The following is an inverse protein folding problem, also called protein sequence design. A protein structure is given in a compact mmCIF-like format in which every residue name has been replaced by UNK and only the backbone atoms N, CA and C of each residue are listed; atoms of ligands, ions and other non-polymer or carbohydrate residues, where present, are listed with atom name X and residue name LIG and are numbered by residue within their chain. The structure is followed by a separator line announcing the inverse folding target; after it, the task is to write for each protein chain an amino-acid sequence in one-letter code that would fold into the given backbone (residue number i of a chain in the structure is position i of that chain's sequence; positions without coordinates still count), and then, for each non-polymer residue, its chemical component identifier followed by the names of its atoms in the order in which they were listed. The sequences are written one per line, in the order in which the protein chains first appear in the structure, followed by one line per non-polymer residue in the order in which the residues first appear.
data_IF_733376213307
#
_entry.id   IF_733376213307
#
_cell.length_a   1.000
_cell.length_b   1.000
_cell.length_c   1.000
_cell.angle_alpha   90.00
_cell.angle_beta   90.00
_cell.angle_gamma   90.00
#
_symmetry.space_group_name_H-M   'P 1'
#
loop_
_entity.id
_entity.type
_entity.pdbx_description
1 polymer ?
#
# COMPACT_ATOMS: atom_id res chain seq x y z
N UNK A 1 -47.39 -43.96 19.01
CA UNK A 1 -46.53 -43.30 19.57
C UNK A 1 -45.04 -43.82 19.93
N UNK A 2 -43.60 -43.87 19.65
CA UNK A 2 -42.58 -44.20 20.04
C UNK A 2 -41.72 -42.89 19.72
N UNK A 3 -41.50 -42.52 21.23
CA UNK A 3 -40.53 -41.74 21.83
C UNK A 3 -38.85 -42.12 21.85
N UNK A 4 -38.00 -41.87 20.92
CA UNK A 4 -36.81 -42.27 20.99
C UNK A 4 -36.33 -41.18 21.75
N UNK A 5 -35.82 -42.07 22.82
CA UNK A 5 -35.07 -41.25 24.12
C UNK A 5 -33.36 -41.72 23.87
N UNK A 6 -32.60 -40.42 23.29
CA UNK A 6 -31.45 -40.61 23.52
C UNK A 6 -30.63 -39.29 22.73
N UNK A 7 -30.42 -37.89 23.41
CA UNK A 7 -28.94 -37.76 23.68
C UNK A 7 -28.71 -36.89 24.84
N UNK A 8 -28.25 -37.73 25.91
CA UNK A 8 -27.96 -36.95 27.23
C UNK A 8 -25.82 -37.80 27.08
N UNK A 9 -25.83 -38.63 26.87
CA UNK A 9 -24.47 -38.86 26.83
C UNK A 9 -23.08 -38.53 25.97
N UNK A 10 -23.42 -37.88 25.44
CA UNK A 10 -22.57 -37.35 24.30
C UNK A 10 -21.75 -35.54 25.15
N UNK A 11 -22.62 -35.24 25.80
CA UNK A 11 -21.61 -34.28 26.29
C UNK A 11 -20.45 -34.36 27.35
N UNK A 12 -20.42 -35.56 28.13
CA UNK A 12 -19.50 -35.52 29.22
C UNK A 12 -18.28 -36.22 28.29
N UNK A 13 -18.26 -36.57 27.20
CA UNK A 13 -17.03 -37.29 26.52
C UNK A 13 -16.00 -36.07 26.04
N UNK A 14 -16.57 -34.79 25.62
CA UNK A 14 -16.20 -33.86 25.01
C UNK A 14 -15.21 -32.80 26.52
N UNK A 15 -15.64 -32.88 27.81
CA UNK A 15 -15.06 -32.30 28.77
C UNK A 15 -13.34 -32.65 29.30
N UNK A 16 -13.36 -33.99 28.84
CA UNK A 16 -12.05 -35.09 29.07
C UNK A 16 -11.01 -34.84 28.25
N UNK A 17 -10.97 -33.92 27.08
CA UNK A 17 -9.96 -34.06 26.04
C UNK A 17 -9.20 -32.75 26.40
N UNK A 18 -9.92 -31.76 27.07
CA UNK A 18 -9.29 -30.11 27.20
C UNK A 18 -8.16 -30.37 28.69
N UNK A 19 -7.91 -31.29 28.95
CA UNK A 19 -7.14 -31.57 30.37
C UNK A 19 -5.93 -31.63 30.12
N UNK A 20 -5.37 -32.21 28.86
CA UNK A 20 -4.06 -33.03 29.03
C UNK A 20 -3.18 -31.71 28.06
N UNK A 21 -3.98 -31.13 26.78
CA UNK A 21 -3.66 -29.79 26.41
C UNK A 21 -3.05 -28.84 27.71
N UNK A 22 -3.95 -28.47 28.58
CA UNK A 22 -3.69 -26.95 29.56
C UNK A 22 -2.08 -27.21 30.53
N UNK A 23 -1.90 -29.30 30.99
CA UNK A 23 -1.21 -29.16 32.12
C UNK A 23 0.30 -28.60 30.91
N UNK A 24 0.19 -29.26 29.70
CA UNK A 24 1.69 -29.20 29.05
C UNK A 24 1.79 -27.87 28.61
N UNK A 25 1.02 -26.57 28.30
CA UNK A 25 1.25 -25.31 27.96
C UNK A 25 1.80 -25.02 29.55
N UNK A 26 1.31 -25.29 30.79
CA UNK A 26 2.03 -24.71 31.85
C UNK A 26 3.54 -24.79 32.14
N UNK A 27 3.70 -26.36 31.88
CA UNK A 27 5.36 -26.55 31.45
C UNK A 27 6.05 -26.17 30.87
N UNK A 28 5.60 -26.12 29.51
CA UNK A 28 6.13 -24.90 28.59
C UNK A 28 6.52 -23.83 28.75
N UNK A 29 5.19 -22.89 29.64
CA UNK A 29 5.76 -21.61 29.57
C UNK A 29 6.62 -21.63 30.77
N UNK A 30 6.65 -22.60 31.98
CA UNK A 30 7.75 -22.26 32.96
C UNK A 30 9.03 -22.67 32.36
N UNK A 31 9.26 -23.47 31.55
CA UNK A 31 10.68 -23.57 30.79
C UNK A 31 10.82 -22.63 30.23
N UNK A 32 9.96 -21.54 29.64
CA UNK A 32 10.55 -20.40 28.57
C UNK A 32 10.49 -19.53 29.52
N UNK A 33 9.90 -19.48 30.78
CA UNK A 33 10.09 -18.18 31.77
C UNK A 33 12.10 -18.79 32.50
N UNK A 34 12.02 -19.80 32.63
CA UNK A 34 13.33 -20.29 33.51
C UNK A 34 14.43 -20.14 32.34
N UNK A 35 14.41 -20.27 31.09
CA UNK A 35 15.23 -20.03 30.00
C UNK A 35 15.52 -18.61 29.97
N UNK A 36 14.14 -17.36 29.84
CA UNK A 36 14.72 -16.23 29.46
C UNK A 36 15.26 -15.53 31.14
N UNK A 37 14.90 -16.37 32.30
CA UNK A 37 15.85 -15.58 33.46
C UNK A 37 17.38 -16.29 33.09
N UNK A 38 17.83 -17.13 32.60
CA UNK A 38 19.19 -17.73 32.43
C UNK A 38 19.63 -16.84 30.84
N UNK A 39 19.01 -16.48 30.07
CA UNK A 39 19.12 -15.92 29.28
C UNK A 39 19.60 -14.53 29.13
N UNK A 40 18.77 -13.66 29.97
CA UNK A 40 18.39 -12.20 29.79
C UNK A 40 19.12 -11.63 31.58
N UNK A 41 18.81 -12.69 32.68
CA UNK A 41 19.37 -12.64 34.01
C UNK A 41 17.97 -11.91 34.83
N UNK A 42 17.74 -12.26 36.25
CA UNK A 42 16.27 -11.50 37.28
C UNK A 42 16.57 -10.47 36.94
N UNK A 43 17.36 -9.66 36.88
CA UNK A 43 16.93 -8.24 36.83
C UNK A 43 16.19 -7.45 35.36
N UNK A 44 16.82 -8.55 34.25
CA UNK A 44 15.88 -7.84 33.01
C UNK A 44 14.25 -7.90 32.62
N UNK A 45 14.75 -9.34 33.48
CA UNK A 45 12.87 -9.32 33.16
C UNK A 45 12.02 -9.13 34.36
N UNK A 46 12.37 -8.32 35.55
CA UNK A 46 11.57 -7.70 36.34
C UNK A 46 10.84 -8.66 37.27
N UNK A 47 11.01 -9.72 36.76
CA UNK A 47 9.57 -10.71 37.56
C UNK A 47 10.06 -11.83 38.09
N UNK A 48 9.65 -12.49 38.76
CA UNK A 48 10.66 -13.80 39.54
C UNK A 48 10.00 -15.03 38.26
N UNK A 49 10.43 -16.30 38.39
CA UNK A 49 10.27 -17.36 37.16
C UNK A 49 8.18 -17.56 36.95
N UNK A 50 7.96 -17.52 38.27
CA UNK A 50 6.78 -17.85 38.65
C UNK A 50 5.73 -17.12 37.66
N UNK A 51 6.00 -16.10 38.19
CA UNK A 51 5.41 -14.88 37.32
C UNK A 51 5.20 -14.35 36.30
N UNK A 52 6.28 -14.98 35.28
CA UNK A 52 6.51 -14.74 34.34
C UNK A 52 5.92 -16.07 33.49
N UNK A 53 6.24 -16.92 33.88
CA UNK A 53 5.49 -18.22 33.63
C UNK A 53 3.62 -18.05 33.51
N UNK A 54 3.07 -17.43 34.36
CA UNK A 54 1.71 -17.23 34.40
C UNK A 54 2.09 -16.17 33.25
N UNK A 55 2.56 -14.96 32.85
CA UNK A 55 2.45 -14.13 32.46
C UNK A 55 2.38 -14.59 30.47
N UNK A 56 3.21 -15.68 30.66
CA UNK A 56 3.37 -16.30 29.38
C UNK A 56 2.34 -17.73 29.16
N UNK A 57 2.00 -18.24 29.84
CA UNK A 57 0.93 -19.33 29.91
C UNK A 57 -0.46 -18.25 29.45
N UNK A 58 -0.39 -17.28 30.07
CA UNK A 58 -1.54 -15.90 30.12
C UNK A 58 -1.84 -15.57 28.65
N UNK A 59 -0.65 -15.72 27.78
CA UNK A 59 -0.16 -14.77 26.52
C UNK A 59 -0.71 -15.80 25.44
N UNK A 60 0.18 -17.14 25.82
CA UNK A 60 -0.17 -17.94 24.54
C UNK A 60 -1.68 -18.63 24.92
N UNK A 61 -2.74 -18.48 25.74
CA UNK A 61 -4.15 -18.47 25.78
C UNK A 61 -4.81 -17.54 24.80
N UNK A 62 -4.42 -16.32 24.58
CA UNK A 62 -5.01 -15.13 24.39
C UNK A 62 -4.30 -15.47 22.65
N UNK A 63 -3.40 -15.62 22.20
CA UNK A 63 -2.60 -15.53 21.20
C UNK A 63 -2.03 -16.39 20.73
N UNK A 64 -2.37 -17.40 21.04
CA UNK A 64 -1.95 -19.21 20.85
C UNK A 64 -0.57 -19.79 20.63
N UNK A 65 -0.07 -20.85 20.73
CA UNK A 65 1.02 -21.43 20.94
C UNK A 65 2.64 -20.87 20.43
N UNK A 66 2.05 -19.78 19.86
CA UNK A 66 3.30 -19.15 18.84
C UNK A 66 3.46 -17.75 20.04
N UNK A 67 3.41 -17.72 20.99
CA UNK A 67 3.81 -16.91 22.21
C UNK A 67 4.69 -17.77 22.71
N UNK A 68 4.76 -18.64 23.20
CA UNK A 68 5.93 -19.34 23.94
C UNK A 68 7.21 -19.11 23.33
N UNK A 69 7.35 -19.40 21.65
CA UNK A 69 8.20 -19.35 20.59
C UNK A 69 8.57 -18.12 20.55
N UNK A 70 7.42 -16.85 20.38
CA UNK A 70 7.80 -15.53 20.60
C UNK A 70 8.48 -15.05 21.53
N UNK A 71 8.09 -15.64 22.43
CA UNK A 71 8.49 -14.46 23.81
C UNK A 71 10.04 -15.18 24.20
N UNK A 72 10.50 -16.70 23.42
CA UNK A 72 12.06 -16.90 23.81
C UNK A 72 12.85 -16.34 22.86
N UNK A 73 12.35 -16.36 21.77
CA UNK A 73 12.82 -15.14 20.52
C UNK A 73 13.31 -13.90 20.88
N UNK A 74 12.11 -12.96 21.36
CA UNK A 74 12.43 -11.51 21.75
C UNK A 74 12.18 -11.08 22.81
N UNK A 75 11.33 -11.80 23.98
CA UNK A 75 11.54 -11.73 25.98
C UNK A 75 10.38 -11.39 25.88
N UNK A 76 9.83 -10.52 26.97
CA UNK A 76 8.32 -10.93 27.58
C UNK A 76 8.12 -9.26 26.22
N UNK A 77 9.08 -8.12 25.63
CA UNK A 77 8.24 -7.46 24.74
C UNK A 77 7.67 -8.08 23.41
N UNK A 78 7.56 -9.40 23.26
CA UNK A 78 6.74 -10.00 22.38
C UNK A 78 5.01 -9.81 22.84
N UNK A 79 5.05 -9.72 24.41
CA UNK A 79 3.77 -9.99 24.98
C UNK A 79 2.54 -8.71 24.57
N UNK A 80 3.73 -7.82 25.30
CA UNK A 80 3.50 -6.15 24.79
C UNK A 80 2.61 -5.67 23.30
N UNK A 81 3.82 -5.94 22.37
CA UNK A 81 3.54 -5.58 20.97
C UNK A 81 2.45 -6.80 21.02
N UNK A 82 1.93 -7.87 20.77
CA UNK A 82 0.74 -8.66 20.65
C UNK A 82 -0.26 -8.19 21.13
N UNK A 83 -0.24 -7.83 22.55
CA UNK A 83 -1.49 -6.93 22.96
C UNK A 83 -1.73 -6.10 23.09
N UNK A 84 -0.58 -4.71 22.46
CA UNK A 84 -0.97 -3.44 21.53
C UNK A 84 -1.75 -3.93 20.17
N UNK A 85 -1.34 -5.27 19.37
CA UNK A 85 -1.61 -5.29 18.26
C UNK A 85 -3.79 -6.19 18.51
N UNK A 86 -3.87 -6.21 19.20
CA UNK A 86 -5.35 -6.47 19.65
C UNK A 86 -5.70 -7.50 18.79
N UNK A 87 -6.29 -7.71 18.19
CA UNK A 87 -6.94 -8.45 17.12
C UNK A 87 -5.75 -9.46 16.37
N UNK A 88 -4.83 -8.82 16.04
CA UNK A 88 -3.60 -8.81 15.15
C UNK A 88 -2.36 -9.95 16.27
N UNK A 89 -2.66 -9.70 17.29
CA UNK A 89 -1.46 -10.42 18.28
C UNK A 89 -0.97 -12.08 17.59
N UNK A 90 -2.12 -12.92 17.11
CA UNK A 90 -1.84 -14.14 16.99
C UNK A 90 -0.11 -13.67 15.45
N UNK A 91 -0.90 -12.99 14.77
CA UNK A 91 -0.10 -12.16 13.77
C UNK A 91 1.42 -11.88 13.86
N UNK A 92 1.29 -11.18 14.86
CA UNK A 92 2.51 -10.25 15.56
C UNK A 92 3.19 -11.83 16.25
N UNK A 93 2.78 -12.44 16.69
CA UNK A 93 3.42 -13.69 17.48
C UNK A 93 4.30 -13.99 16.52
N UNK A 94 3.42 -14.57 15.49
CA UNK A 94 4.09 -15.69 14.19
C UNK A 94 5.81 -14.51 13.42
N UNK A 95 4.91 -13.74 13.29
CA UNK A 95 5.87 -12.50 12.72
C UNK A 95 7.31 -12.66 13.27
N UNK A 96 7.39 -12.27 15.03
CA UNK A 96 8.53 -12.54 16.00
C UNK A 96 9.30 -13.49 16.03
N UNK A 97 8.25 -14.95 15.56
CA UNK A 97 9.03 -16.20 15.98
C UNK A 97 10.11 -16.28 14.52
N UNK A 98 9.66 -15.64 13.75
CA UNK A 98 10.26 -15.80 12.14
C UNK A 98 11.46 -14.95 11.84
N UNK A 99 11.17 -13.74 12.79
CA UNK A 99 12.19 -12.30 12.09
C UNK A 99 12.26 -12.23 14.08
N UNK A 100 12.37 -12.53 14.83
CA UNK A 100 12.82 -12.15 15.91
C UNK A 100 12.90 -10.62 16.43
N UNK A 101 14.03 -10.27 16.92
CA UNK A 101 14.03 -8.64 17.30
C UNK A 101 13.88 -7.73 15.78
N UNK A 102 14.20 -7.92 15.02
CA UNK A 102 14.41 -7.37 13.51
C UNK A 102 12.69 -6.77 13.58
N UNK A 103 12.01 -7.98 13.35
CA UNK A 103 10.23 -7.57 14.01
C UNK A 103 9.78 -6.97 14.73
N UNK A 104 10.47 -6.90 16.29
CA UNK A 104 10.34 -6.13 17.49
C UNK A 104 10.29 -5.15 17.29
N UNK A 105 11.88 -4.70 16.43
CA UNK A 105 12.08 -3.19 16.11
C UNK A 105 10.68 -2.75 15.22
N UNK A 106 10.56 -3.52 14.10
CA UNK A 106 9.34 -2.93 13.00
C UNK A 106 8.49 -2.60 14.10
N UNK A 107 7.67 -3.60 14.81
CA UNK A 107 6.80 -3.27 15.05
C UNK A 107 6.46 -2.73 16.37
N UNK A 108 7.52 -1.86 17.01
CA UNK A 108 7.44 -1.00 18.22
C UNK A 108 7.28 -0.01 17.63
N UNK A 109 7.52 0.54 16.31
CA UNK A 109 7.13 2.27 15.93
C UNK A 109 5.58 2.09 15.20
N UNK A 110 5.14 2.75 15.77
CA UNK A 110 3.31 2.98 15.65
C UNK A 110 3.38 2.45 13.87
N UNK A 111 3.86 3.50 13.30
CA UNK A 111 3.81 3.14 11.79
C UNK A 111 3.58 1.93 10.96
N UNK A 112 4.71 1.34 11.60
CA UNK A 112 5.23 -0.11 11.10
C UNK A 112 4.36 -1.04 12.02
N UNK A 113 3.59 -0.62 13.07
CA UNK A 113 2.43 -1.67 13.56
C UNK A 113 1.18 -1.60 12.37
N UNK A 114 0.75 -0.48 12.35
CA UNK A 114 -0.35 -0.23 11.32
C UNK A 114 0.23 -0.43 10.15
N UNK A 115 1.07 -0.24 9.38
CA UNK A 115 1.08 -0.84 8.11
C UNK A 115 0.93 -2.42 7.81
N UNK A 116 1.71 -3.12 9.13
CA UNK A 116 1.20 -4.64 9.49
C UNK A 116 -0.09 -4.90 9.37
N UNK A 117 -1.01 -3.97 10.66
CA UNK A 117 -2.06 -4.65 10.86
C UNK A 117 -2.59 -4.17 9.65
N UNK A 118 -2.75 -3.61 8.76
CA UNK A 118 -3.53 -2.88 7.33
C UNK A 118 -3.22 -4.28 6.45
N UNK A 119 -1.43 -4.29 6.03
CA UNK A 119 -1.26 -4.91 4.89
C UNK A 119 -1.33 -6.45 4.96
N UNK A 120 -1.05 -6.98 6.52
CA UNK A 120 -0.11 -8.33 6.75
C UNK A 120 1.02 -8.53 6.55
N UNK A 121 1.09 -10.20 6.75
CA UNK A 121 2.77 -10.59 6.16
C UNK A 121 4.04 -9.77 5.41
N UNK A 122 2.97 -9.65 4.31
CA UNK A 122 3.87 -9.37 2.83
C UNK A 122 4.21 -8.03 3.19
N UNK A 123 3.69 -6.93 4.14
CA UNK A 123 4.05 -5.38 3.98
C UNK A 123 5.07 -5.61 5.35
N UNK A 124 5.17 -6.47 6.08
CA UNK A 124 6.08 -7.13 7.62
C UNK A 124 7.23 -7.10 6.86
N UNK A 125 7.18 -8.14 5.51
CA UNK A 125 8.44 -8.62 4.89
C UNK A 125 8.75 -7.21 4.23
N UNK A 126 8.10 -6.72 3.31
CA UNK A 126 8.24 -5.65 2.64
C UNK A 126 9.29 -4.53 3.40
N UNK A 127 9.11 -4.06 4.97
CA UNK A 127 9.41 -3.20 5.54
C UNK A 127 10.88 -3.43 6.34
N UNK A 128 11.04 -5.02 7.21
CA UNK A 128 12.06 -5.87 6.93
C UNK A 128 13.05 -5.86 6.13
N UNK A 129 12.96 -5.81 4.99
CA UNK A 129 14.06 -5.52 3.49
C UNK A 129 14.55 -4.27 3.39
N UNK A 130 13.23 -3.51 3.50
CA UNK A 130 13.87 -1.90 3.16
C UNK A 130 13.31 -0.99 4.58
N UNK A 131 14.30 -1.08 5.74
CA UNK A 131 14.49 -0.52 6.55
C UNK A 131 14.41 0.97 6.62
N UNK A 132 13.54 1.55 6.72
CA UNK A 132 13.76 3.17 7.15
C UNK A 132 13.13 3.68 5.43
N UNK A 133 12.94 2.64 4.36
CA UNK A 133 12.74 3.23 3.05
C UNK A 133 11.49 2.66 2.95
N UNK A 134 10.79 1.84 2.91
CA UNK A 134 9.39 1.23 2.82
C UNK A 134 7.98 1.84 2.91
N UNK A 135 8.01 2.78 4.30
CA UNK A 135 7.34 2.77 5.23
C UNK A 135 6.58 3.86 4.20
N UNK A 136 7.08 5.11 3.83
CA UNK A 136 6.27 6.36 3.05
C UNK A 136 5.97 5.70 1.76
N UNK A 137 6.59 4.83 0.86
CA UNK A 137 6.37 4.17 -0.15
C UNK A 137 4.49 3.49 0.05
N UNK A 138 4.95 1.80 1.02
CA UNK A 138 3.95 1.82 1.35
C UNK A 138 2.39 2.44 1.53
N UNK A 139 2.64 3.36 2.14
CA UNK A 139 1.90 4.91 2.93
C UNK A 139 0.84 5.01 2.06
N UNK A 140 1.93 5.47 0.45
CA UNK A 140 1.37 6.80 -0.25
C UNK A 140 0.89 5.94 -1.51
N UNK A 141 1.18 4.41 -2.08
CA UNK A 141 0.87 3.67 -2.70
C UNK A 141 -0.20 2.54 -2.57
N UNK A 142 0.43 1.93 -1.01
CA UNK A 142 -0.55 1.06 -0.88
C UNK A 142 -0.56 -0.84 -1.14
N UNK A 143 -1.34 -1.47 -1.19
CA UNK A 143 -1.25 -2.79 -1.94
C UNK A 143 -0.28 -3.16 -3.21
N UNK A 144 -0.46 -2.29 -4.20
CA UNK A 144 0.57 -2.47 -5.34
C UNK A 144 2.32 -2.15 -4.76
N UNK A 145 2.40 -1.18 -3.90
CA UNK A 145 3.90 -1.03 -3.36
C UNK A 145 4.14 -2.40 -2.41
N UNK A 146 3.77 -2.66 -1.48
CA UNK A 146 3.58 -4.08 -1.02
C UNK A 146 4.36 -4.95 -1.83
N UNK A 147 3.51 -5.62 -2.48
CA UNK A 147 3.86 -6.41 -3.91
C UNK A 147 5.22 -6.07 -4.57
N UNK A 148 5.33 -4.99 -4.73
CA UNK A 148 6.66 -4.41 -5.80
C UNK A 148 7.87 -4.24 -4.59
N UNK A 149 7.94 -3.71 -3.74
CA UNK A 149 8.74 -3.74 -2.23
C UNK A 149 9.29 -5.39 -2.14
N UNK A 150 8.50 -6.15 -2.38
CA UNK A 150 8.44 -7.33 -2.03
C UNK A 150 9.25 -8.10 -2.57
N UNK A 151 9.21 -7.86 -4.16
CA UNK A 151 9.58 -8.46 -5.28
C UNK A 151 11.19 -8.08 -5.40
N UNK A 152 11.93 -6.97 -4.82
CA UNK A 152 12.84 -6.40 -5.54
C UNK A 152 13.75 -6.32 -4.14
N UNK A 153 15.09 -6.49 -4.46
CA UNK A 153 16.29 -5.89 -3.74
C UNK A 153 16.34 -4.55 -2.78
N UNK A 154 17.47 -4.32 -2.04
CA UNK A 154 17.10 -3.54 -0.86
C UNK A 154 17.60 -1.78 -1.91
N UNK A 155 18.55 -1.91 -3.11
CA UNK A 155 19.08 -1.04 -3.66
C UNK A 155 17.87 -1.02 -4.63
N UNK A 156 17.25 -1.48 -5.44
CA UNK A 156 16.35 -1.25 -6.22
C UNK A 156 14.28 -0.67 -5.08
N UNK A 157 14.68 -0.86 -3.98
CA UNK A 157 13.78 -0.55 -3.12
C UNK A 157 13.89 0.62 -2.77
N UNK A 158 15.29 1.38 -2.56
CA UNK A 158 15.68 2.85 -2.40
C UNK A 158 15.66 3.68 -3.73
N UNK A 159 15.81 3.09 -5.02
CA UNK A 159 15.53 3.99 -6.48
C UNK A 159 14.11 3.82 -6.41
N UNK A 160 13.17 3.16 -5.73
CA UNK A 160 11.85 3.27 -6.16
C UNK A 160 11.02 3.94 -5.00
N UNK A 161 11.70 4.47 -3.76
CA UNK A 161 11.30 5.73 -3.18
C UNK A 161 11.83 6.80 -3.85
N UNK A 162 13.00 7.14 -4.01
CA UNK A 162 13.65 7.92 -5.15
C UNK A 162 12.67 8.62 -5.80
N UNK A 163 11.60 7.53 -6.97
CA UNK A 163 10.81 7.96 -7.45
C UNK A 163 9.39 8.60 -7.22
N UNK A 164 9.38 8.00 -6.03
CA UNK A 164 8.14 8.05 -4.83
C UNK A 164 8.36 10.05 -4.56
N UNK A 165 9.59 10.18 -4.19
CA UNK A 165 10.32 11.67 -3.40
C UNK A 165 10.19 12.39 -4.04
N UNK A 166 10.43 12.32 -5.30
CA UNK A 166 10.51 13.22 -6.35
C UNK A 166 9.57 13.85 -7.54
N UNK A 167 8.23 12.72 -7.25
CA UNK A 167 7.30 12.79 -7.92
C UNK A 167 7.18 12.68 -8.96
N UNK A 168 8.40 11.65 -9.80
CA UNK A 168 7.92 10.92 -11.17
C UNK A 168 6.99 9.91 -11.17
N UNK A 169 7.05 9.08 -10.03
CA UNK A 169 5.94 8.04 -10.27
C UNK A 169 4.55 9.17 -10.85
N UNK A 170 3.93 10.01 -9.74
CA UNK A 170 3.20 10.61 -9.68
C UNK A 170 3.11 11.07 -11.35
N UNK A 171 3.90 11.79 -11.90
CA UNK A 171 3.92 12.62 -13.10
C UNK A 171 3.64 11.66 -14.64
N UNK A 172 4.30 10.43 -14.32
CA UNK A 172 3.72 8.99 -14.95
C UNK A 172 2.32 8.67 -15.25
N UNK A 173 2.19 8.96 -14.37
CA UNK A 173 0.11 8.81 -14.17
C UNK A 173 -0.51 7.40 -13.93
N UNK A 174 0.52 6.67 -14.20
CA UNK A 174 -0.13 5.40 -14.37
C UNK A 174 0.48 4.58 -13.09
N UNK A 175 1.54 4.77 -12.10
CA UNK A 175 2.37 4.35 -10.88
C UNK A 175 0.96 2.55 -10.19
N UNK A 176 -0.25 2.34 -10.02
CA UNK A 176 -0.64 0.80 -10.06
C UNK A 176 0.03 0.27 -11.03
N UNK A 177 0.09 0.19 -12.37
CA UNK A 177 0.58 -0.57 -13.24
C UNK A 177 2.16 -0.63 -13.11
N UNK A 178 2.63 0.27 -12.97
CA UNK A 178 4.25 0.14 -12.80
C UNK A 178 4.44 -0.42 -12.16
N UNK A 179 3.93 -0.60 -10.76
CA UNK A 179 4.23 -1.54 -9.71
C UNK A 179 3.99 -2.43 -9.98
N UNK A 180 2.73 -2.92 -10.63
CA UNK A 180 2.28 -4.54 -11.20
C UNK A 180 3.49 -4.89 -12.55
N UNK A 181 4.25 -4.48 -12.95
CA UNK A 181 5.23 -4.79 -13.70
C UNK A 181 6.61 -4.92 -12.85
N UNK A 182 7.43 -3.94 -11.79
CA UNK A 182 8.50 -4.34 -10.70
C UNK A 182 7.54 -5.63 -9.92
N UNK A 183 6.05 -5.80 -9.96
CA UNK A 183 6.19 -7.30 -8.92
C UNK A 183 6.12 -8.32 -9.33
N UNK A 184 5.92 -8.51 -10.83
CA UNK A 184 6.00 -9.27 -11.53
C UNK A 184 8.06 -9.84 -12.01
N UNK A 185 8.48 -8.86 -12.54
CA UNK A 185 10.10 -8.56 -13.03
C UNK A 185 10.97 -8.09 -11.79
N UNK A 186 10.59 -7.75 -10.99
CA UNK A 186 11.38 -7.55 -9.55
C UNK A 186 12.38 -6.87 -10.13
N UNK A 187 13.91 -6.39 -9.51
CA UNK A 187 14.93 -5.79 -10.23
C UNK A 187 15.16 -5.24 -11.16
N UNK A 188 14.95 -6.15 -12.25
CA UNK A 188 15.14 -6.03 -13.61
C UNK A 188 14.49 -4.62 -14.22
N UNK A 189 12.86 -5.00 -14.18
CA UNK A 189 12.27 -3.97 -14.42
C UNK A 189 12.14 -2.36 -13.26
N UNK A 190 12.24 -2.55 -11.95
CA UNK A 190 12.97 -2.02 -11.44
C UNK A 190 14.23 -0.86 -11.89
N UNK A 191 14.97 -1.52 -12.40
CA UNK A 191 16.68 -1.09 -13.22
C UNK A 191 16.15 -0.03 -14.32
N UNK A 192 14.85 -0.78 -15.55
CA UNK A 192 14.86 -0.27 -16.54
C UNK A 192 14.36 1.02 -16.31
N UNK A 193 12.92 1.01 -15.23
CA UNK A 193 12.03 2.07 -14.89
C UNK A 193 12.89 2.95 -14.56
N UNK A 194 13.95 3.12 -13.71
CA UNK A 194 15.22 4.07 -13.19
C UNK A 194 15.82 4.80 -14.33
N UNK A 195 16.53 3.88 -15.15
CA UNK A 195 17.38 4.83 -16.68
C UNK A 195 16.59 5.48 -17.47
N UNK A 196 14.86 4.95 -17.61
CA UNK A 196 14.45 5.24 -18.54
C UNK A 196 13.19 6.44 -17.85
N UNK A 197 13.10 7.04 -16.80
CA UNK A 197 11.94 7.51 -16.22
C UNK A 197 11.80 8.83 -16.77
N UNK A 198 12.50 9.67 -17.55
CA UNK A 198 12.29 10.52 -18.36
C UNK A 198 11.03 10.11 -19.67
N UNK A 199 11.80 9.07 -20.39
CA UNK A 199 10.96 8.74 -21.63
C UNK A 199 9.75 7.89 -21.17
N UNK A 200 9.44 7.06 -20.32
CA UNK A 200 7.89 6.76 -19.72
C UNK A 200 7.35 7.72 -19.12
N UNK A 201 7.76 9.45 -19.05
CA UNK A 201 6.43 10.10 -19.02
C UNK A 201 6.08 10.64 -20.35
N UNK A 202 6.44 10.42 -21.29
CA UNK A 202 5.21 9.94 -22.34
C UNK A 202 4.71 8.83 -22.38
N UNK A 203 3.31 9.12 -22.44
CA UNK A 203 2.28 8.34 -22.46
C UNK A 203 2.20 7.37 -23.55
N UNK A 204 2.61 7.10 -25.10
CA UNK A 204 2.62 6.70 -25.57
C UNK A 204 3.99 5.46 -24.86
N UNK A 205 5.13 5.92 -24.93
CA UNK A 205 6.21 4.81 -24.57
C UNK A 205 5.42 4.10 -23.43
N UNK A 206 5.03 4.86 -21.94
CA UNK A 206 4.76 4.24 -20.79
C UNK A 206 3.34 3.09 -21.41
N UNK A 207 2.75 3.28 -22.34
CA UNK A 207 1.36 2.45 -23.04
C UNK A 207 2.12 0.81 -23.53
N UNK A 208 3.08 1.23 -24.52
CA UNK A 208 4.23 0.01 -25.29
C UNK A 208 4.11 -1.06 -24.14
N UNK A 209 5.15 -0.17 -22.97
CA UNK A 209 5.73 -1.01 -22.24
C UNK A 209 5.22 -1.75 -21.21
N UNK A 210 3.58 -1.17 -20.99
CA UNK A 210 2.80 -1.57 -19.67
C UNK A 210 2.08 -2.56 -20.57
N UNK A 211 1.70 -2.73 -21.70
CA UNK A 211 1.67 -3.91 -22.70
C UNK A 211 2.63 -5.16 -22.81
N UNK A 212 3.66 -4.61 -23.04
CA UNK A 212 4.29 -5.57 -23.59
C UNK A 212 5.95 -4.99 -22.69
N UNK A 213 6.44 -5.87 -21.54
CA UNK A 213 7.16 -5.23 -20.91
C UNK A 213 8.72 -5.98 -20.82
N UNK A 214 8.22 -7.23 -20.95
CA UNK A 214 9.45 -8.26 -21.05
C UNK A 214 10.94 -7.60 -22.70
N UNK A 215 10.40 -7.32 -24.01
CA UNK A 215 11.43 -7.10 -24.85
C UNK A 215 12.14 -5.76 -24.07
N UNK A 216 11.78 -4.99 -23.44
CA UNK A 216 12.38 -3.51 -22.81
C UNK A 216 13.31 -3.76 -21.92
N UNK A 217 12.42 -4.94 -20.97
CA UNK A 217 13.39 -5.52 -19.65
C UNK A 217 14.55 -6.31 -20.28
N UNK A 218 14.57 -6.95 -21.20
CA UNK A 218 15.61 -7.60 -21.33
C UNK A 218 16.72 -7.16 -22.54
N UNK A 219 16.35 -6.35 -23.22
CA UNK A 219 16.91 -5.00 -24.13
C UNK A 219 16.99 -5.18 -25.28
N UNK A 220 16.31 -6.14 -25.67
CA UNK A 220 15.72 -6.23 -27.31
C UNK A 220 15.05 -5.57 -27.53
N UNK A 221 14.09 -4.44 -27.31
CA UNK A 221 13.47 -2.99 -27.81
C UNK A 221 14.32 -2.24 -27.41
N UNK A 222 14.76 -0.99 -27.69
CA UNK A 222 15.02 0.55 -27.61
C UNK A 222 13.87 1.47 -27.63
N UNK A 223 13.77 2.31 -26.91
CA UNK A 223 12.94 3.10 -26.10
C UNK A 223 12.65 4.50 -27.92
N UNK A 224 13.86 4.13 -28.30
CA UNK A 224 14.06 5.54 -29.52
C UNK A 224 13.55 5.01 -30.72
N UNK A 225 13.13 3.69 -30.75
CA UNK A 225 12.06 3.16 -31.98
C UNK A 225 10.64 3.53 -31.92
N UNK A 226 10.11 3.74 -30.58
CA UNK A 226 9.02 3.78 -30.54
C UNK A 226 8.28 5.73 -30.70
N UNK A 227 9.26 6.42 -30.50
CA UNK A 227 9.17 8.03 -30.91
C UNK A 227 9.17 8.37 -32.21
N UNK A 228 9.82 7.26 -32.83
CA UNK A 228 10.20 7.55 -34.52
C UNK A 228 9.07 7.42 -35.50
N UNK A 229 7.75 6.81 -34.87
CA UNK A 229 6.88 6.63 -35.92
C UNK A 229 6.70 7.82 -35.81
N UNK A 230 6.82 8.95 -37.33
CA UNK A 230 6.35 10.23 -36.89
C UNK A 230 4.69 10.01 -37.17
N UNK A 231 4.04 11.33 -36.66
CA UNK A 231 2.75 11.94 -36.96
C UNK A 231 2.61 11.99 -38.47
N UNK A 232 3.12 10.91 -39.36
CA UNK A 232 2.85 11.12 -40.43
C UNK A 232 1.08 11.52 -40.72
N UNK A 233 0.97 12.63 -40.51
CA UNK A 233 -0.14 13.64 -41.81
C UNK A 233 -1.31 12.54 -41.82
N UNK A 234 -1.74 11.59 -41.49
CA UNK A 234 -3.03 10.69 -41.56
C UNK A 234 -3.83 11.19 -40.28
N UNK A 235 -3.57 11.57 -39.57
CA UNK A 235 -4.85 11.58 -38.53
C UNK A 235 -5.55 12.87 -38.04
N UNK A 236 -5.04 14.19 -38.72
CA UNK A 236 -6.33 15.19 -39.17
C UNK A 236 -7.43 14.53 -40.09
N UNK A 237 -7.23 14.16 -41.05
CA UNK A 237 -8.31 12.76 -41.66
C UNK A 237 -9.17 11.87 -40.55
N UNK A 238 -8.23 10.91 -40.16
CA UNK A 238 -9.35 10.21 -38.74
C UNK A 238 -9.77 11.01 -37.92
N UNK A 239 -9.71 12.09 -37.28
CA UNK A 239 -10.26 12.53 -36.45
C UNK A 239 -11.28 13.51 -36.49
N UNK A 240 -10.74 14.24 -37.73
CA UNK A 240 -12.17 14.65 -38.75
C UNK A 240 -13.25 13.53 -39.25
N UNK A 241 -12.90 12.82 -39.27
CA UNK A 241 -13.94 11.58 -39.77
C UNK A 241 -14.43 11.23 -39.07
N UNK A 242 -13.58 10.53 -37.62
CA UNK A 242 -14.51 10.09 -36.40
C UNK A 242 -15.13 11.18 -35.71
N UNK A 243 -14.97 12.32 -35.79
CA UNK A 243 -15.67 13.37 -35.19
C UNK A 243 -16.77 13.83 -36.15
N UNK A 244 -16.70 13.99 -37.39
CA UNK A 244 -17.66 13.69 -38.47
C UNK A 244 -18.74 12.84 -38.54
N UNK A 245 -18.19 11.13 -38.44
CA UNK A 245 -19.25 10.35 -38.68
C UNK A 245 -20.13 9.95 -36.84
N UNK A 246 -19.70 10.19 -35.87
CA UNK A 246 -20.12 9.70 -34.97
C UNK A 246 -20.69 11.00 -34.22
N UNK A 247 -20.20 12.36 -34.55
CA UNK A 247 -21.16 13.48 -34.12
C UNK A 247 -22.03 13.50 -34.96
N UNK A 248 -22.22 13.56 -36.17
CA UNK A 248 -23.30 13.79 -37.16
C UNK A 248 -24.87 12.91 -36.67
N UNK A 249 -24.47 12.28 -36.30
CA UNK A 249 -25.67 11.62 -35.99
C UNK A 249 -27.02 11.63 -34.26
N UNK A 250 -25.71 12.44 -33.59
CA UNK A 250 -26.08 13.01 -32.70
C UNK A 250 -26.59 14.62 -32.21
N UNK A 251 -25.99 15.10 -33.21
CA UNK A 251 -26.06 16.47 -33.49
C UNK A 251 -27.57 16.95 -34.04
N UNK A 252 -27.84 15.73 -35.04
CA UNK A 252 -28.81 15.76 -35.92
C UNK A 252 -30.05 14.83 -35.07
N UNK A 253 -29.59 14.06 -34.09
CA UNK A 253 -30.66 13.44 -33.31
C UNK A 253 -31.50 14.58 -31.41
N UNK A 254 -30.42 15.32 -31.49
CA UNK A 254 -30.05 16.77 -30.55
C UNK A 254 -31.15 17.85 -31.31
N UNK A 255 -30.79 18.44 -32.90
CA UNK A 255 -31.45 18.94 -33.63
C UNK A 255 -32.80 18.90 -33.63
N UNK A 256 -33.54 17.43 -33.66
CA UNK A 256 -34.89 16.96 -33.81
C UNK A 256 -35.73 16.74 -33.07
N UNK A 257 -34.93 16.47 -31.64
CA UNK A 257 -35.55 16.52 -30.22
C UNK A 257 -35.94 17.61 -29.83
N UNK A 258 -35.01 18.96 -29.57
CA UNK A 258 -35.19 20.47 -29.44
C UNK A 258 -36.24 21.39 -30.54
N UNK A 259 -36.82 20.46 -31.87
CA UNK A 259 -37.78 20.96 -32.50
C UNK A 259 -38.95 20.44 -32.16
N UNK A 260 -38.84 19.19 -31.58
CA UNK A 260 -40.32 18.49 -30.92
C UNK A 260 -40.82 18.47 -29.96
N UNK A 261 -39.92 19.73 -29.27
CA UNK A 261 -40.11 19.79 -27.66
C UNK A 261 -40.33 21.47 -27.68
N UNK A 262 -40.13 22.17 -28.47
CA UNK A 262 -40.26 23.59 -28.87
C UNK A 262 -41.73 24.01 -28.99
N UNK A 263 -42.45 22.58 -29.48
CA UNK A 263 -44.03 23.29 -29.74
C UNK A 263 -44.91 23.17 -28.28
N UNK A 264 -44.32 22.01 -27.22
CA UNK A 264 -44.95 21.39 -26.40
C UNK A 264 -45.27 22.43 -24.70
N UNK A 265 -43.82 23.13 -24.59
CA UNK A 265 -43.77 23.58 -23.17
C UNK A 265 -43.35 25.47 -23.11
N UNK A 266 -44.34 26.02 -23.88
CA UNK A 266 -44.03 27.69 -23.37
C UNK A 266 -44.81 27.52 -21.86
N UNK A 267 -43.50 28.26 -21.29
CA UNK A 267 -43.84 28.53 -19.82
C UNK A 267 -43.54 27.60 -18.65
N UNK A 268 -42.87 26.87 -18.02
CA UNK A 268 -41.89 27.94 -16.89
C UNK A 268 -40.23 27.36 -16.89
N UNK A 269 -39.63 26.93 -17.68
CA UNK A 269 -38.34 26.55 -17.28
C UNK A 269 -37.03 27.40 -18.00
N UNK A 270 -37.16 28.85 -18.34
CA UNK A 270 -36.91 29.45 -19.34
C UNK A 270 -35.86 30.66 -18.40
N UNK A 271 -36.21 30.28 -16.97
CA UNK A 271 -35.90 31.17 -15.47
C UNK A 271 -34.26 30.49 -15.09
N UNK A 272 -34.54 29.35 -14.94
CA UNK A 272 -33.86 28.47 -14.52
C UNK A 272 -32.24 28.13 -14.84
N UNK A 273 -32.23 28.40 -16.36
CA UNK A 273 -30.89 28.38 -17.14
C UNK A 273 -29.84 29.27 -17.23
N UNK A 274 -30.43 30.38 -17.06
CA UNK A 274 -29.70 31.60 -16.66
C UNK A 274 -28.96 31.83 -15.52
N UNK A 275 -29.46 30.92 -14.24
CA UNK A 275 -28.56 31.08 -13.04
C UNK A 275 -27.62 30.26 -12.59
N UNK A 276 -27.49 29.67 -13.47
CA UNK A 276 -25.76 28.72 -13.37
C UNK A 276 -25.10 28.65 -14.40
N UNK A 277 -25.21 29.26 -15.32
CA UNK A 277 -23.89 29.81 -16.51
C UNK A 277 -23.25 31.10 -15.93
N UNK A 278 -23.65 31.76 -15.20
CA UNK A 278 -23.35 32.56 -15.17
C UNK A 278 -22.08 32.61 -13.48
N UNK A 279 -22.06 32.06 -12.77
CA UNK A 279 -21.09 31.93 -12.08
C UNK A 279 -19.77 31.60 -11.57
N UNK A 280 -19.45 30.61 -12.64
CA UNK A 280 -18.39 30.19 -12.83
C UNK A 280 -17.16 30.50 -13.54
N UNK A 281 -17.47 31.73 -14.51
CA UNK A 281 -16.67 32.70 -15.06
C UNK A 281 -16.33 34.05 -14.74
N UNK A 282 -16.90 34.39 -13.21
CA UNK A 282 -16.11 35.16 -12.34
C UNK A 282 -15.32 35.00 -11.40
N UNK A 283 -15.33 33.67 -10.82
CA UNK A 283 -14.62 33.31 -10.20
C UNK A 283 -13.43 32.84 -10.65
N UNK A 284 -13.10 32.84 -11.82
CA UNK A 284 -11.67 32.42 -12.55
C UNK A 284 -10.91 34.04 -12.41
N UNK A 285 -11.96 34.72 -12.88
CA UNK A 285 -11.30 36.22 -13.46
C UNK A 285 -10.59 36.64 -11.79
N UNK A 286 -11.46 36.49 -11.02
CA UNK A 286 -10.77 37.46 -9.53
C UNK A 286 -9.80 36.42 -8.82
N UNK A 287 -9.52 34.91 -9.52
CA UNK A 287 -7.70 34.43 -9.04
C UNK A 287 -6.69 34.55 -9.82
N UNK A 288 -7.15 35.40 -10.82
CA UNK A 288 -6.30 35.51 -11.86
C UNK A 288 -5.46 37.10 -11.73
N UNK A 289 -6.27 37.77 -10.76
CA UNK A 289 -6.12 39.58 -10.08
C UNK A 289 -5.08 39.43 -9.06
N UNK A 290 -5.42 38.14 -8.29
CA UNK A 290 -4.42 38.06 -6.82
C UNK A 290 -3.32 37.82 -6.50
N UNK A 291 -2.45 37.78 -7.62
CA UNK A 291 -1.38 37.11 -7.62
C UNK A 291 -0.45 38.25 -7.24
N UNK A 292 0.55 37.96 -6.18
CA UNK A 292 1.30 39.00 -5.90
C UNK A 292 2.65 39.12 -6.00
N UNK A 293 3.25 40.23 -6.64
CA UNK A 293 3.96 40.49 -6.87
C UNK A 293 5.45 40.36 -6.35
N UNK A 294 6.40 38.86 -6.39
CA UNK A 294 7.31 39.10 -5.34
C UNK A 294 8.39 39.96 -5.83
N UNK A 295 8.60 40.80 -4.93
CA UNK A 295 10.12 41.55 -5.09
C UNK A 295 11.43 40.63 -5.13
N UNK A 296 11.79 40.89 -6.01
CA UNK A 296 13.08 40.36 -6.05
C UNK A 296 14.41 41.42 -5.65
N UNK A 297 13.80 41.10 -4.32
CA UNK A 297 14.99 42.11 -3.64
C UNK A 297 16.78 41.46 -3.47
N UNK A 298 17.54 42.22 -3.55
CA UNK A 298 19.12 41.63 -3.74
C UNK A 298 19.79 41.10 -3.01
N UNK A 299 20.11 39.65 -2.53
CA UNK A 299 20.93 39.42 -1.52
C UNK A 299 22.49 39.63 -2.06
N UNK A 300 22.77 40.51 -1.27
CA UNK A 300 24.58 40.44 -1.61
C UNK A 300 25.16 39.79 -1.38
N UNK A 301 26.44 39.01 -1.56
CA UNK A 301 27.02 37.82 -1.28
C UNK A 301 28.10 38.63 -0.11
N UNK A 302 28.11 37.93 1.03
CA UNK A 302 29.35 38.22 2.12
C UNK A 302 30.69 37.82 1.68
N UNK A 303 31.75 38.22 2.05
CA UNK A 303 33.08 37.67 1.36
C UNK A 303 33.49 36.70 2.49
N UNK A 304 34.40 35.58 1.94
CA UNK A 304 34.76 34.58 2.99
C UNK A 304 36.21 35.11 3.74
N UNK A 305 36.16 34.16 5.10
CA UNK A 305 37.53 34.38 5.99
C UNK A 305 38.36 33.90 5.33
N UNK A 306 39.57 34.92 5.51
CA UNK A 306 40.91 33.79 5.08
C UNK A 306 41.49 33.02 6.06
#
# INVERSE_FOLDING_TARGET
MRFRAIPILTVIACLALGSTARADRTKAAREAAEYLLKKFGAKAAGEGAEQLSIRIAGAASRHGDDAIHAVRAVGTKAITLADDAGEHGPKVMRLLVRHGDEAAELLSRPQGMRLFAQFGDDAAEALLRHKGIAEPVLEQFGTPAVRAMKAIGPQSGRRLAMLADGGELAAIGRTPELMGVIARYGDKAMNFIWEHKKELASAAVLTAFLNDPVPFIDGTKELAMTVAVPVVSGTVQVADSVAREAIAPVAAATGKAIEETAHASARPLAMLLVAAGGMGLVTLAVRLAAWPKRDFSKGNPSPAPE
#
